data_IF_463490700922
#
_entry.id   IF_463490700922
#
_cell.length_a   1.000
_cell.length_b   1.000
_cell.length_c   1.000
_cell.angle_alpha   90.00
_cell.angle_beta   90.00
_cell.angle_gamma   90.00
#
_symmetry.space_group_name_H-M   'P 1'
#
loop_
_entity.id
_entity.type
_entity.pdbx_description
1 polymer ?
#
# COMPACT_ATOMS: atom_id res chain seq x y z
N UNK A 1 14.40 0.06 -3.75
CA UNK A 1 14.68 -1.72 -3.41
C UNK A 1 13.45 -2.01 -3.79
N UNK A 2 12.83 -3.53 -3.92
CA UNK A 2 12.31 -4.35 -4.12
C UNK A 2 11.99 -5.73 -3.50
N UNK A 3 11.25 -5.84 -2.37
CA UNK A 3 11.73 -7.21 -2.49
C UNK A 3 10.94 -8.55 -3.16
N UNK A 4 11.15 -9.81 -3.23
CA UNK A 4 10.39 -10.77 -3.88
C UNK A 4 9.10 -10.94 -3.61
N UNK A 5 8.92 -10.97 -1.88
CA UNK A 5 7.67 -10.98 -1.08
C UNK A 5 6.60 -9.64 -1.95
N UNK A 6 7.11 -8.38 -2.25
CA UNK A 6 6.43 -7.48 -2.34
C UNK A 6 6.18 -7.70 -4.04
N UNK A 7 6.49 -8.46 -4.99
CA UNK A 7 6.40 -8.91 -6.44
C UNK A 7 5.27 -9.66 -6.36
N UNK A 8 5.45 -10.92 -5.50
CA UNK A 8 4.19 -11.75 -5.01
C UNK A 8 3.37 -11.36 -5.02
N UNK A 9 2.89 -10.19 -4.09
CA UNK A 9 2.18 -9.63 -4.19
C UNK A 9 1.39 -8.82 -5.11
N UNK A 10 2.16 -8.18 -5.61
CA UNK A 10 1.44 -7.67 -7.22
C UNK A 10 1.14 -8.61 -7.76
N UNK A 11 1.61 -9.71 -8.20
CA UNK A 11 1.00 -10.71 -8.87
C UNK A 11 -0.64 -11.26 -8.60
N UNK A 12 -0.60 -11.40 -7.17
CA UNK A 12 -1.10 -11.46 -6.28
C UNK A 12 -2.44 -10.64 -6.76
N UNK A 13 -2.24 -9.52 -6.62
CA UNK A 13 -3.58 -8.35 -6.77
C UNK A 13 -3.83 -8.76 -7.98
N UNK A 14 -3.11 -8.68 -9.09
CA UNK A 14 -3.30 -8.53 -10.93
C UNK A 14 -3.74 -9.70 -11.46
N UNK A 15 -3.95 -11.16 -10.78
CA UNK A 15 -4.45 -11.84 -11.37
C UNK A 15 -6.24 -11.95 -10.22
N UNK A 16 -6.31 -11.47 -8.87
CA UNK A 16 -7.24 -11.51 -8.41
C UNK A 16 -8.37 -10.53 -8.96
N UNK A 17 -7.64 -9.33 -9.13
CA UNK A 17 -8.43 -8.40 -10.29
C UNK A 17 -8.59 -8.86 -12.05
N UNK A 18 -8.55 -10.04 -12.08
CA UNK A 18 -8.44 -10.82 -13.91
C UNK A 18 -7.66 -10.20 -14.30
N UNK A 19 -6.43 -9.31 -14.32
CA UNK A 19 -5.53 -8.46 -15.62
C UNK A 19 -4.49 -9.30 -16.03
N UNK A 20 -4.14 -10.58 -15.35
CA UNK A 20 -3.06 -11.62 -15.74
C UNK A 20 -3.98 -12.63 -15.33
N UNK A 21 -3.52 -13.79 -15.61
CA UNK A 21 -3.99 -15.41 -15.75
C UNK A 21 -2.81 -15.86 -14.98
N UNK A 22 -3.26 -16.73 -13.69
CA UNK A 22 -2.69 -17.47 -13.20
C UNK A 22 -3.50 -17.94 -11.60
N UNK A 23 -2.82 -18.46 -10.62
CA UNK A 23 -3.16 -18.78 -9.56
C UNK A 23 -2.73 -18.04 -8.53
N UNK A 24 -3.95 -16.38 -7.87
CA UNK A 24 -3.66 -15.83 -7.05
C UNK A 24 -3.41 -16.71 -5.63
N UNK A 25 -3.51 -17.77 -5.18
CA UNK A 25 -3.41 -17.90 -3.73
C UNK A 25 -2.08 -18.55 -3.44
N UNK A 26 -1.37 -18.84 -4.84
CA UNK A 26 0.22 -19.59 -4.97
C UNK A 26 0.74 -18.41 -4.64
N UNK A 27 0.11 -17.07 -5.54
CA UNK A 27 0.98 -16.21 -5.60
C UNK A 27 1.08 -14.99 -3.59
N UNK A 28 0.38 -15.17 -3.36
CA UNK A 28 -0.39 -14.84 -2.05
C UNK A 28 0.56 -15.76 -1.35
N UNK A 29 0.88 -16.72 -0.69
CA UNK A 29 1.11 -18.09 -0.06
C UNK A 29 2.48 -17.77 0.12
N UNK A 30 3.23 -17.42 -1.51
CA UNK A 30 4.52 -17.10 -1.79
C UNK A 30 4.97 -16.18 -0.94
N UNK A 31 4.27 -14.73 -1.53
CA UNK A 31 4.73 -13.50 -0.52
C UNK A 31 4.65 -13.56 0.80
N UNK A 32 3.89 -14.42 1.86
CA UNK A 32 3.74 -14.80 2.54
C UNK A 32 5.14 -15.15 3.33
N UNK A 33 5.19 -16.41 2.76
CA UNK A 33 6.45 -16.99 3.49
C UNK A 33 7.80 -16.45 2.94
N UNK A 34 7.84 -15.96 2.08
CA UNK A 34 9.39 -15.01 1.69
C UNK A 34 9.17 -13.91 2.87
N UNK A 35 8.38 -13.71 3.01
CA UNK A 35 8.29 -12.18 3.60
C UNK A 35 8.07 -12.51 5.22
N UNK A 36 8.37 -13.99 5.76
CA UNK A 36 9.08 -14.52 7.04
C UNK A 36 10.49 -15.07 7.18
N UNK A 37 10.95 -15.43 5.61
CA UNK A 37 12.22 -16.02 5.59
C UNK A 37 13.07 -15.35 5.05
N UNK A 38 12.43 -13.80 4.83
CA UNK A 38 13.31 -12.31 4.80
C UNK A 38 13.93 -11.91 6.54
N UNK A 39 13.16 -12.95 7.23
CA UNK A 39 13.88 -12.14 9.05
C UNK A 39 14.46 -13.38 9.25
N UNK A 40 14.96 -14.67 8.28
CA UNK A 40 15.60 -15.77 8.98
C UNK A 40 14.45 -16.79 9.50
N UNK A 41 13.12 -16.61 9.36
CA UNK A 41 12.24 -17.32 10.35
C UNK A 41 12.14 -18.87 9.15
N UNK A 42 11.53 -19.62 9.41
CA UNK A 42 11.06 -20.85 8.28
C UNK A 42 9.31 -20.22 8.77
N UNK A 43 8.46 -21.15 7.48
CA UNK A 43 7.04 -21.03 7.37
C UNK A 43 6.54 -21.76 8.60
N UNK A 44 6.03 -20.83 9.75
CA UNK A 44 5.00 -22.18 10.27
C UNK A 44 4.40 -23.05 9.97
N UNK A 45 4.31 -24.63 10.41
CA UNK A 45 3.37 -25.48 10.25
C UNK A 45 1.85 -25.13 10.15
N UNK A 46 1.14 -24.84 9.49
CA UNK A 46 -0.60 -24.84 9.44
C UNK A 46 -0.75 -23.25 9.52
N UNK A 47 0.03 -22.45 9.61
CA UNK A 47 0.10 -21.12 9.04
C UNK A 47 -0.82 -20.56 7.62
N UNK A 48 -0.46 -21.04 6.52
CA UNK A 48 -1.23 -20.71 5.59
C UNK A 48 -2.47 -21.15 5.68
N UNK A 49 -3.19 -22.44 6.21
CA UNK A 49 -4.27 -22.70 6.76
C UNK A 49 -4.85 -22.12 8.08
N UNK A 50 -4.66 -21.03 9.00
CA UNK A 50 -5.23 -20.64 9.70
C UNK A 50 -6.59 -19.77 9.20
N UNK A 51 -7.36 -19.28 10.10
CA UNK A 51 -8.37 -19.28 8.95
C UNK A 51 -8.27 -17.71 9.12
N UNK A 52 -7.76 -17.17 9.50
CA UNK A 52 -7.13 -15.51 9.70
C UNK A 52 -6.01 -15.34 8.00
N UNK A 53 -5.59 -16.16 7.48
CA UNK A 53 -4.16 -16.39 6.30
C UNK A 53 -4.95 -17.07 5.43
N UNK A 54 -5.35 -18.18 5.83
CA UNK A 54 -6.45 -18.65 4.79
C UNK A 54 -6.64 -18.34 3.19
N UNK A 55 -6.35 -18.78 2.26
CA UNK A 55 -6.95 -17.95 0.74
C UNK A 55 -7.92 -18.41 0.59
N UNK A 56 -8.82 -17.62 0.00
CA UNK A 56 -10.61 -18.01 -0.17
C UNK A 56 -10.94 -17.35 -1.62
N UNK A 57 -11.57 -18.03 -2.46
CA UNK A 57 -11.80 -17.40 -3.56
C UNK A 57 -13.03 -17.28 -3.94
N UNK A 58 -13.78 -17.08 -2.99
CA UNK A 58 -15.35 -17.19 -2.83
C UNK A 58 -15.68 -15.83 -2.25
N UNK A 59 -14.28 -15.13 -1.49
CA UNK A 59 -14.34 -13.62 -1.40
C UNK A 59 -14.42 -12.70 -2.42
N UNK A 60 -14.97 -11.84 -2.01
CA UNK A 60 -15.30 -10.17 -2.78
C UNK A 60 -14.15 -9.98 -3.73
N UNK A 61 -13.95 -8.96 -4.37
CA UNK A 61 -12.51 -8.89 -4.67
C UNK A 61 -12.23 -7.47 -3.80
N UNK A 62 -13.19 -6.98 -3.21
CA UNK A 62 -12.53 -5.67 -1.79
C UNK A 62 -11.85 -6.91 -1.04
N UNK A 63 -12.77 -7.66 -0.28
CA UNK A 63 -12.04 -8.81 0.53
C UNK A 63 -11.08 -9.32 0.15
N UNK A 64 -10.48 -9.69 -1.06
CA UNK A 64 -9.13 -10.50 -1.77
C UNK A 64 -8.44 -9.21 -1.39
N UNK A 65 -8.69 -8.26 -2.14
CA UNK A 65 -7.57 -6.93 -1.76
C UNK A 65 -7.13 -6.70 -0.11
N UNK A 66 -8.25 -6.74 0.82
CA UNK A 66 -7.78 -6.10 1.79
C UNK A 66 -6.91 -7.91 2.33
N UNK A 67 -7.13 -8.82 1.92
CA UNK A 67 -6.07 -10.05 2.68
C UNK A 67 -4.88 -9.81 1.87
N UNK A 68 -4.41 -9.43 0.63
CA UNK A 68 -3.08 -9.34 -0.19
C UNK A 68 -2.74 -8.39 0.47
N UNK A 69 -3.40 -7.12 0.84
CA UNK A 69 -2.47 -5.76 1.00
C UNK A 69 -2.35 -5.51 2.29
N UNK A 70 -3.04 -6.74 3.28
CA UNK A 70 -2.37 -6.62 4.90
C UNK A 70 -1.55 -7.35 4.69
N UNK A 71 -1.35 -8.57 3.98
CA UNK A 71 0.09 -9.20 4.47
C UNK A 71 1.19 -8.87 3.66
N UNK A 72 0.90 -8.07 2.58
CA UNK A 72 1.82 -6.81 1.95
C UNK A 72 2.47 -5.95 2.62
N UNK A 73 1.73 -5.35 3.59
CA UNK A 73 1.49 -4.24 4.59
C UNK A 73 2.81 -4.66 5.89
N UNK A 74 2.79 -5.93 6.12
CA UNK A 74 3.52 -6.57 6.93
C UNK A 74 5.16 -6.95 6.69
N UNK A 75 4.90 -7.46 5.08
CA UNK A 75 6.65 -7.65 4.17
C UNK A 75 6.94 -6.05 4.52
N UNK A 76 6.58 -4.78 3.65
CA UNK A 76 6.67 -3.86 3.40
C UNK A 76 7.45 -3.06 5.04
N UNK A 77 7.34 -4.15 6.37
CA UNK A 77 8.29 -3.00 7.20
C UNK A 77 9.81 -3.06 6.94
N UNK A 78 10.13 -1.43 7.48
CA UNK A 78 11.28 -1.01 6.75
C UNK A 78 11.63 -1.09 5.20
N UNK A 79 10.70 -0.79 4.30
CA UNK A 79 10.61 -0.67 3.16
C UNK A 79 10.33 0.69 2.93
N UNK A 80 11.14 1.62 3.27
CA UNK A 80 10.92 3.40 3.36
C UNK A 80 9.33 3.99 3.12
N UNK A 81 9.16 4.43 2.18
CA UNK A 81 8.19 4.82 1.87
C UNK A 81 7.05 4.13 1.18
N UNK A 82 7.47 2.73 0.74
CA UNK A 82 6.60 1.95 -0.05
C UNK A 82 5.26 1.67 0.62
N UNK A 83 5.10 1.46 1.78
CA UNK A 83 4.18 1.26 2.88
C UNK A 83 3.05 2.32 2.70
N UNK A 84 3.42 3.31 2.90
CA UNK A 84 2.78 5.12 2.02
C UNK A 84 2.38 4.83 1.13
N UNK A 85 2.95 4.91 0.33
CA UNK A 85 2.42 5.07 -1.31
C UNK A 85 1.62 3.68 -1.62
N UNK A 86 1.56 2.14 -1.26
CA UNK A 86 0.63 1.13 -1.12
C UNK A 86 -0.71 1.65 -1.07
N UNK A 87 -0.79 1.80 0.44
CA UNK A 87 -1.89 2.78 1.43
C UNK A 87 -2.91 3.42 0.63
N UNK A 88 -2.17 4.42 -0.12
CA UNK A 88 -2.58 5.85 -0.85
C UNK A 88 -3.03 5.21 -2.24
N UNK A 89 -2.22 3.99 -2.93
CA UNK A 89 -3.33 3.67 -4.16
C UNK A 89 -4.09 2.47 -3.63
N UNK A 90 -4.36 2.01 -2.74
CA UNK A 90 -4.91 0.94 -2.59
C UNK A 90 -6.17 1.09 -1.97
N UNK A 91 -5.98 2.18 -0.92
CA UNK A 91 -6.57 2.56 0.72
C UNK A 91 -6.78 1.02 1.53
N UNK A 92 -5.97 0.40 1.13
CA UNK A 92 -5.56 -0.72 2.27
C UNK A 92 -4.66 -0.85 2.82
N UNK A 93 -4.17 -1.84 4.36
CA UNK A 93 -5.47 -2.48 4.75
C UNK A 93 -6.38 -1.83 5.00
N UNK A 94 -7.31 -1.60 6.04
CA UNK A 94 -8.17 -0.63 6.85
C UNK A 94 -7.58 -0.32 7.46
N UNK A 95 -6.76 0.45 8.22
CA UNK A 95 -6.18 1.22 9.29
C UNK A 95 -7.28 1.64 10.58
N UNK A 96 -7.38 1.03 11.57
CA UNK A 96 -7.81 1.55 12.52
C UNK A 96 -7.30 3.19 13.09
N UNK A 97 -8.35 4.14 13.27
CA UNK A 97 -7.86 5.08 13.52
C UNK A 97 -8.07 5.83 14.73
N UNK A 98 -7.40 5.75 15.87
CA UNK A 98 -7.62 6.69 17.37
C UNK A 98 -7.39 8.29 17.06
N UNK A 99 -8.22 8.90 18.60
CA UNK A 99 -8.30 10.33 18.66
C UNK A 99 -7.19 11.12 18.39
N UNK A 100 -5.46 10.09 18.18
CA UNK A 100 -4.64 11.20 18.19
C UNK A 100 -4.20 11.53 16.83
N UNK A 101 -5.21 11.10 15.41
CA UNK A 101 -4.98 10.90 14.43
C UNK A 101 -5.23 12.24 13.68
N UNK A 102 -4.28 13.24 13.42
CA UNK A 102 -4.46 14.75 13.15
C UNK A 102 -4.92 14.29 11.50
N UNK A 103 -5.00 16.09 10.77
CA UNK A 103 -5.31 15.82 9.21
C UNK A 103 -6.78 15.16 9.48
N UNK A 104 -7.57 15.44 9.78
CA UNK A 104 -9.13 14.86 9.98
C UNK A 104 -9.49 13.80 9.47
N UNK A 105 -8.50 12.61 10.29
CA UNK A 105 -8.10 11.22 9.87
C UNK A 105 -7.94 10.99 8.91
N UNK A 106 -7.44 11.62 7.51
CA UNK A 106 -7.39 11.19 6.22
C UNK A 106 -5.60 11.49 6.64
N UNK A 107 -5.18 10.17 5.53
CA UNK A 107 -3.91 9.58 5.57
C UNK A 107 -3.51 10.73 4.55
N UNK A 108 -2.05 11.47 4.77
CA UNK A 108 -1.70 12.49 4.01
C UNK A 108 -1.28 11.85 2.84
N UNK A 109 -1.57 12.67 1.98
CA UNK A 109 -1.66 11.82 0.21
C UNK A 109 -0.14 12.64 -0.36
N UNK A 110 0.31 13.49 0.42
CA UNK A 110 1.69 13.85 -0.14
C UNK A 110 2.35 14.65 1.00
N UNK A 111 4.24 15.24 1.01
CA UNK A 111 4.51 16.17 1.60
C UNK A 111 4.33 17.71 1.12
N UNK A 112 4.70 18.55 2.18
CA UNK A 112 4.59 20.03 2.02
C UNK A 112 6.08 20.40 1.12
N UNK A 113 5.91 21.23 -0.06
CA UNK A 113 7.17 21.49 -0.98
C UNK A 113 8.40 22.18 0.86
N UNK A 114 9.64 21.65 0.44
CA UNK A 114 10.30 22.90 1.66
C UNK A 114 10.18 24.36 2.12
N UNK A 115 10.35 24.72 2.98
CA UNK A 115 10.06 26.58 2.84
C UNK A 115 11.46 27.24 2.64
N UNK A 116 12.19 26.29 1.95
CA UNK A 116 13.47 27.29 1.37
C UNK A 116 12.65 27.25 -0.34
N UNK A 117 12.25 26.28 -0.83
CA UNK A 117 11.86 26.18 -2.21
C UNK A 117 10.82 27.77 -2.34
N UNK A 118 9.92 27.57 -1.45
CA UNK A 118 8.85 28.63 -1.49
C UNK A 118 9.53 29.87 -1.28
N UNK A 119 10.24 30.36 -0.46
CA UNK A 119 11.35 31.40 -0.65
C UNK A 119 12.13 31.70 -1.89
N UNK A 120 13.13 30.65 -1.95
CA UNK A 120 14.16 31.14 -3.24
C UNK A 120 14.18 30.76 -4.67
N UNK A 121 12.46 29.97 -4.64
CA UNK A 121 12.02 29.63 -6.18
C UNK A 121 10.67 29.69 -5.96
N UNK A 122 10.47 30.58 -5.50
CA UNK A 122 8.97 31.15 -5.71
C UNK A 122 7.71 31.01 -7.08
N UNK A 123 8.87 31.42 -8.35
CA UNK A 123 7.85 31.22 -9.39
C UNK A 123 7.72 29.45 -9.63
N UNK A 124 8.10 28.87 -9.55
CA UNK A 124 8.29 27.33 -10.03
C UNK A 124 7.39 27.03 -9.08
N UNK A 125 7.39 27.40 -7.71
CA UNK A 125 6.58 27.05 -6.50
C UNK A 125 5.23 27.45 -7.22
N UNK A 126 4.94 28.82 -7.18
CA UNK A 126 3.39 29.35 -7.66
C UNK A 126 3.09 28.48 -8.45
N UNK A 127 3.61 28.28 -10.02
CA UNK A 127 3.32 27.31 -10.90
C UNK A 127 3.41 25.55 -10.66
N UNK A 128 3.79 25.38 -9.84
CA UNK A 128 3.48 23.89 -9.12
C UNK A 128 2.23 24.20 -8.70
N UNK A 129 1.88 24.63 -7.56
CA UNK A 129 0.48 24.57 -7.08
C UNK A 129 -0.73 25.02 -7.58
N UNK A 130 -0.52 26.05 -8.94
CA UNK A 130 -1.59 26.05 -9.69
C UNK A 130 -1.94 24.60 -10.59
N UNK A 131 -0.84 24.43 -10.94
CA UNK A 131 -1.49 22.67 -11.48
C UNK A 131 -1.78 21.46 -10.58
N UNK A 132 -1.12 21.54 -9.89
CA UNK A 132 -1.82 20.43 -8.69
C UNK A 132 -2.55 20.67 -7.63
N UNK A 133 -3.14 22.20 -7.21
CA UNK A 133 -3.59 22.62 -6.68
C UNK A 133 -2.77 22.89 -5.35
N UNK A 134 -4.02 23.56 -3.93
CA UNK A 134 -3.18 23.95 -2.77
C UNK A 134 -2.03 23.19 -2.30
N UNK A 135 -0.70 23.58 -1.86
CA UNK A 135 0.11 23.26 -1.13
C UNK A 135 -0.28 22.37 0.76
N UNK A 136 -0.95 21.77 0.67
CA UNK A 136 -1.37 20.62 1.43
C UNK A 136 -1.62 18.96 1.43
N UNK A 137 -1.72 18.24 3.12
CA UNK A 137 -1.24 17.01 3.39
C UNK A 137 -2.98 16.41 2.52
N UNK A 138 -3.85 17.12 1.82
CA UNK A 138 -4.88 16.59 1.27
C UNK A 138 -4.92 16.29 -0.06
N UNK A 139 -3.94 17.27 -0.27
CA UNK A 139 -3.69 17.35 -2.16
C UNK A 139 -3.63 16.01 -2.99
N UNK A 140 -4.59 15.28 -3.86
CA UNK A 140 -3.87 13.73 -4.48
C UNK A 140 -2.92 14.46 -5.47
N UNK A 141 -1.97 13.28 -5.49
CA UNK A 141 -0.79 13.39 -6.26
C UNK A 141 -1.46 12.76 -7.44
N UNK A 142 -0.76 13.19 -9.13
CA UNK A 142 -1.69 12.61 -10.19
C UNK A 142 -2.21 10.98 -10.16
N UNK A 143 -1.37 10.33 -9.40
CA UNK A 143 -1.62 8.82 -10.06
C UNK A 143 -2.47 8.39 -8.99
N UNK A 144 -2.73 9.25 -8.01
CA UNK A 144 -4.05 8.91 -6.91
C UNK A 144 -5.37 9.42 -7.27
N UNK A 145 -6.13 8.50 -7.43
CA UNK A 145 -7.67 8.03 -7.35
C UNK A 145 -8.21 8.40 -6.43
N UNK A 146 -9.19 9.30 -6.32
CA UNK A 146 -10.28 9.74 -5.33
C UNK A 146 -10.53 8.95 -4.73
N UNK A 147 -10.67 8.67 -3.62
CA UNK A 147 -11.12 7.21 -2.77
C UNK A 147 -12.30 7.89 -2.63
N UNK A 148 -13.46 6.98 -3.04
CA UNK A 148 -14.87 7.49 -2.44
C UNK A 148 -15.74 7.36 -0.90
#
# INVERSE_FOLDING_TARGET
>A
IITYSEIQFILAELVAKGIISGNAQTYYNNGIQSGIEYWGQALPTGYLISSEIIWDDTLTEEQKMEKIHLQKYYTLFFTDFQQWFEYRRTGHPVLTKGLGVRNDKVMPTRLFYPVIVQSLNRSNYNDAISKQGPDDLKTLVWWQEKQN
#
